data_IF_448117247937
#
_entry.id   IF_448117247937
#
_cell.length_a   1.000
_cell.length_b   1.000
_cell.length_c   1.000
_cell.angle_alpha   90.00
_cell.angle_beta   90.00
_cell.angle_gamma   90.00
#
_symmetry.space_group_name_H-M   'P 1'
#
loop_
_entity.id
_entity.type
_entity.pdbx_description
1 polymer ?
#
# COMPACT_ATOMS: atom_id res chain seq x y z
N UNK A 1 -13.56 61.09 -43.15
CA UNK A 1 -13.40 60.79 -41.52
C UNK A 1 -12.77 59.27 -41.43
N UNK A 2 -11.88 59.13 -41.39
CA UNK A 2 -11.17 57.36 -41.50
C UNK A 2 -12.15 56.81 -40.28
N UNK A 3 -12.23 55.87 -39.65
CA UNK A 3 -12.83 55.14 -38.62
C UNK A 3 -11.42 54.39 -38.02
N UNK A 4 -11.21 54.76 -36.70
CA UNK A 4 -10.19 54.00 -36.19
C UNK A 4 -10.58 53.04 -35.66
N UNK A 5 -9.97 51.48 -36.04
CA UNK A 5 -10.38 50.03 -35.12
C UNK A 5 -9.40 50.61 -34.00
N UNK A 6 -9.90 50.16 -32.58
CA UNK A 6 -9.22 50.38 -31.26
C UNK A 6 -8.32 48.64 -31.72
N UNK A 7 -7.36 48.19 -31.73
CA UNK A 7 -7.00 47.25 -31.96
C UNK A 7 -6.22 46.64 -29.78
N UNK A 8 -7.01 45.76 -30.09
CA UNK A 8 -7.20 44.57 -28.74
C UNK A 8 -5.64 44.43 -28.24
N UNK A 9 -5.08 44.93 -27.44
CA UNK A 9 -3.95 44.00 -26.93
C UNK A 9 -4.08 43.16 -26.27
N UNK A 10 -3.47 41.56 -26.90
CA UNK A 10 -3.61 40.27 -26.33
C UNK A 10 -3.29 40.02 -24.85
N UNK A 11 -4.23 39.95 -23.76
CA UNK A 11 -3.75 39.97 -22.70
C UNK A 11 -3.15 38.16 -22.26
N UNK A 12 -2.22 38.39 -22.20
CA UNK A 12 -1.15 36.74 -21.45
C UNK A 12 -1.89 36.58 -20.03
N UNK A 13 -2.72 35.06 -20.72
CA UNK A 13 -3.09 34.50 -19.48
C UNK A 13 -1.86 33.64 -19.25
N UNK A 14 -1.28 34.34 -17.55
CA UNK A 14 -0.38 33.75 -16.42
C UNK A 14 -0.09 31.61 -17.16
N UNK A 15 0.56 31.57 -17.68
CA UNK A 15 0.74 30.43 -17.87
C UNK A 15 0.99 29.49 -16.05
N UNK A 16 0.08 29.11 -15.29
CA UNK A 16 0.44 28.69 -14.16
C UNK A 16 1.73 27.71 -14.14
N UNK A 17 2.82 27.61 -13.68
CA UNK A 17 3.66 26.62 -13.58
C UNK A 17 2.87 25.44 -13.05
N UNK A 18 2.77 24.28 -13.03
CA UNK A 18 1.88 23.51 -12.38
C UNK A 18 2.81 23.28 -11.09
N UNK A 19 2.86 23.51 -10.16
CA UNK A 19 2.55 23.77 -8.39
C UNK A 19 3.44 22.22 -8.06
N UNK A 20 4.82 21.84 -8.49
CA UNK A 20 4.99 20.30 -7.90
C UNK A 20 5.18 20.18 -6.32
N UNK A 21 4.70 19.30 -5.82
CA UNK A 21 4.67 19.15 -4.51
C UNK A 21 5.67 18.22 -4.44
N UNK A 22 6.78 18.76 -3.46
CA UNK A 22 8.04 17.49 -3.04
C UNK A 22 7.68 16.62 -2.34
N UNK A 23 7.63 15.42 -2.23
CA UNK A 23 7.52 13.89 -1.61
C UNK A 23 8.63 13.03 -1.51
N UNK A 24 9.08 13.02 0.01
CA UNK A 24 9.92 12.47 0.29
C UNK A 24 9.40 10.91 0.17
N UNK A 25 9.72 9.60 -0.41
CA UNK A 25 9.42 8.16 -0.12
C UNK A 25 10.42 7.50 0.51
N UNK A 26 10.35 6.66 1.69
CA UNK A 26 11.05 5.93 2.69
C UNK A 26 10.16 4.64 1.80
N UNK A 27 10.94 3.34 1.71
CA UNK A 27 11.04 2.17 1.21
C UNK A 27 10.63 2.23 -0.09
N UNK A 28 11.58 2.77 -1.29
CA UNK A 28 11.15 2.87 -2.55
C UNK A 28 11.93 1.75 -3.67
N UNK A 29 12.63 1.04 -2.76
CA UNK A 29 13.04 -0.37 -3.04
C UNK A 29 12.11 -1.40 -2.57
N UNK A 30 11.36 -1.48 -1.95
CA UNK A 30 10.17 -2.51 -1.97
C UNK A 30 9.21 -2.65 -2.91
N UNK A 31 8.59 -3.88 -2.64
CA UNK A 31 7.50 -4.27 -3.42
C UNK A 31 6.35 -2.96 -3.80
N UNK A 32 6.07 -2.07 -3.11
CA UNK A 32 4.64 -1.54 -3.26
C UNK A 32 5.43 -0.12 -3.41
N UNK A 33 6.57 0.39 -2.59
CA UNK A 33 7.48 1.48 -2.96
C UNK A 33 7.63 1.92 -4.21
N UNK A 34 8.12 0.89 -5.10
CA UNK A 34 8.40 1.30 -6.30
C UNK A 34 7.53 1.74 -7.03
N UNK A 35 6.50 1.01 -6.73
CA UNK A 35 5.30 1.49 -7.95
C UNK A 35 4.88 2.97 -7.30
N UNK A 36 4.50 2.91 -6.15
CA UNK A 36 4.12 4.49 -5.87
C UNK A 36 5.18 5.54 -5.74
N UNK A 37 6.60 4.91 -6.04
CA UNK A 37 7.42 6.13 -7.00
C UNK A 37 7.01 6.37 -8.16
N UNK A 38 6.78 5.43 -9.15
CA UNK A 38 6.45 5.54 -10.43
C UNK A 38 5.28 5.81 -10.87
N UNK A 39 4.20 5.40 -10.29
CA UNK A 39 3.01 6.42 -9.91
C UNK A 39 3.03 8.03 -9.80
N UNK A 40 4.12 8.71 -8.98
CA UNK A 40 4.41 9.55 -8.31
C UNK A 40 4.84 10.67 -9.79
N UNK A 41 5.89 9.88 -10.10
CA UNK A 41 6.82 10.07 -10.99
C UNK A 41 5.60 10.80 -12.50
N UNK A 42 4.96 9.45 -12.74
CA UNK A 42 4.15 9.44 -13.61
C UNK A 42 3.11 10.85 -13.67
N UNK A 43 2.57 11.33 -13.01
CA UNK A 43 1.86 12.28 -12.59
C UNK A 43 2.55 13.73 -13.59
N UNK A 44 3.85 13.55 -13.28
CA UNK A 44 4.73 15.39 -13.25
C UNK A 44 4.17 16.42 -12.53
N UNK A 45 3.52 15.82 -11.79
CA UNK A 45 2.90 16.91 -9.93
C UNK A 45 3.77 16.32 -8.94
N UNK A 46 5.08 15.63 -8.97
CA UNK A 46 5.70 15.19 -8.05
C UNK A 46 7.16 15.50 -7.93
N UNK A 47 7.95 16.17 -7.00
CA UNK A 47 9.27 16.48 -7.33
C UNK A 47 9.61 15.25 -6.00
N UNK A 48 9.56 14.39 -6.23
CA UNK A 48 10.21 12.88 -5.75
C UNK A 48 12.02 12.83 -5.29
N UNK A 49 11.77 12.32 -3.97
CA UNK A 49 12.88 12.15 -3.43
C UNK A 49 12.66 10.52 -2.77
N UNK A 50 13.69 9.89 -2.50
CA UNK A 50 13.70 8.75 -2.25
C UNK A 50 15.07 8.35 -0.98
N UNK A 51 14.60 8.55 0.24
CA UNK A 51 14.76 7.89 1.02
C UNK A 51 15.74 6.50 0.69
N UNK A 52 17.04 6.77 0.95
CA UNK A 52 18.20 5.40 0.92
C UNK A 52 18.94 5.65 2.12
N UNK A 53 19.23 4.13 2.59
CA UNK A 53 20.28 4.36 3.61
C UNK A 53 21.60 4.27 3.30
N UNK A 54 22.38 5.44 3.60
CA UNK A 54 23.78 5.26 3.33
C UNK A 54 24.46 4.04 2.81
N UNK A 55 24.97 4.10 1.97
CA UNK A 55 25.91 3.08 0.95
C UNK A 55 24.54 2.77 0.13
N UNK A 56 23.65 2.83 -0.15
CA UNK A 56 22.44 1.89 -1.09
C UNK A 56 22.70 1.99 -2.31
N UNK A 57 23.62 3.21 -2.94
CA UNK A 57 24.10 3.22 -4.25
C UNK A 57 25.38 2.14 -4.83
N UNK A 58 26.33 1.48 -3.56
CA UNK A 58 27.19 0.65 -3.48
C UNK A 58 26.71 -0.96 -3.66
N UNK A 59 25.80 -1.24 -3.13
CA UNK A 59 24.78 -2.55 -3.69
C UNK A 59 24.17 -2.86 -4.45
N UNK A 60 24.90 -3.40 -5.58
CA UNK A 60 24.20 -3.83 -7.05
C UNK A 60 22.92 -4.34 -7.28
N UNK A 61 22.44 -4.91 -6.37
CA UNK A 61 20.70 -4.97 -6.51
C UNK A 61 19.61 -3.60 -5.99
N UNK A 62 20.23 -2.68 -5.26
CA UNK A 62 19.11 -1.77 -4.84
C UNK A 62 19.85 -0.66 -5.90
N UNK A 63 21.23 -0.66 -6.37
CA UNK A 63 21.28 0.31 -7.67
C UNK A 63 20.21 0.25 -8.89
N UNK A 64 20.88 -1.63 -8.82
CA UNK A 64 19.90 -2.29 -10.11
C UNK A 64 18.06 -1.58 -9.71
N UNK A 65 17.65 -1.90 -8.78
CA UNK A 65 16.03 -1.35 -8.60
C UNK A 65 16.10 0.35 -8.17
N UNK A 66 16.63 0.95 -7.95
CA UNK A 66 17.06 2.42 -7.79
C UNK A 66 16.95 3.07 -9.41
N UNK A 67 18.04 1.81 -10.17
CA UNK A 67 17.90 3.45 -11.74
C UNK A 67 17.23 3.66 -12.34
N UNK A 68 16.05 2.76 -12.29
CA UNK A 68 14.69 3.15 -13.68
C UNK A 68 14.07 4.58 -12.99
N UNK A 69 14.16 4.54 -11.49
CA UNK A 69 13.41 5.62 -10.87
C UNK A 69 13.51 6.68 -11.22
N UNK A 70 15.41 6.95 -10.87
CA UNK A 70 16.22 8.33 -10.95
C UNK A 70 16.42 8.42 -12.55
N UNK A 71 16.33 7.36 -13.71
CA UNK A 71 16.38 7.59 -14.99
C UNK A 71 14.86 8.37 -15.27
N UNK A 72 13.40 8.09 -14.28
CA UNK A 72 12.65 8.55 -14.54
C UNK A 72 12.41 9.91 -13.87
N UNK A 73 13.52 10.51 -13.23
CA UNK A 73 13.57 11.89 -12.47
C UNK A 73 13.53 11.77 -11.27
N UNK A 74 13.78 10.56 -10.21
CA UNK A 74 13.55 10.77 -8.75
C UNK A 74 15.16 10.95 -8.41
N UNK A 75 15.50 11.93 -7.31
CA UNK A 75 16.45 12.12 -6.24
C UNK A 75 16.26 10.76 -4.99
N UNK A 76 17.67 10.50 -5.09
CA UNK A 76 18.28 10.20 -3.79
C UNK A 76 18.73 10.88 -3.00
N UNK A 77 18.09 11.14 -1.50
CA UNK A 77 18.31 11.35 0.01
C UNK A 77 19.01 10.63 0.82
N UNK A 78 19.71 10.41 1.76
CA UNK A 78 20.52 9.68 2.21
C UNK A 78 20.04 9.89 3.85
N UNK A 79 19.64 8.64 4.47
CA UNK A 79 19.20 8.13 5.99
C UNK A 79 18.41 7.05 5.79
N UNK A 80 18.52 7.21 7.23
CA UNK A 80 18.51 6.04 8.02
C UNK A 80 17.30 5.59 9.01
N UNK A 81 16.66 4.81 8.90
CA UNK A 81 15.70 5.14 10.02
C UNK A 81 16.20 4.60 11.58
N UNK A 82 16.86 4.09 11.59
CA UNK A 82 17.64 3.47 12.71
C UNK A 82 18.87 4.68 13.45
N UNK A 83 18.90 5.72 12.45
CA UNK A 83 19.63 6.93 13.05
C UNK A 83 18.66 7.78 12.68
N UNK A 84 17.84 8.09 13.39
CA UNK A 84 16.67 9.32 14.05
C UNK A 84 17.72 11.02 13.67
N UNK A 85 19.01 10.75 14.41
CA UNK A 85 19.94 11.99 13.84
C UNK A 85 20.19 12.66 12.06
N UNK A 86 20.05 11.46 11.87
CA UNK A 86 20.03 11.83 10.31
C UNK A 86 19.01 12.08 9.24
N UNK A 87 17.78 11.62 10.03
CA UNK A 87 16.62 12.30 9.53
C UNK A 87 16.32 13.81 8.73
N UNK A 88 16.82 14.74 9.50
CA UNK A 88 16.65 15.90 9.50
C UNK A 88 17.35 16.71 8.02
N UNK A 89 17.98 16.09 7.30
CA UNK A 89 18.36 16.32 6.35
C UNK A 89 17.90 15.93 4.93
N UNK A 90 17.59 14.61 5.40
CA UNK A 90 16.50 13.82 4.26
C UNK A 90 15.18 14.89 4.21
N UNK A 91 14.32 15.11 5.33
CA UNK A 91 13.16 15.23 5.05
C UNK A 91 12.97 16.96 5.23
N UNK A 92 14.07 17.68 4.60
CA UNK A 92 14.64 18.95 4.43
C UNK A 92 13.46 19.95 3.13
N UNK A 93 12.51 20.59 3.53
CA UNK A 93 11.89 21.06 2.17
C UNK A 93 10.70 19.82 1.91
N UNK A 94 10.38 18.54 2.21
CA UNK A 94 9.56 17.87 1.92
C UNK A 94 8.23 18.36 2.70
N UNK A 95 7.25 18.36 1.99
CA UNK A 95 5.72 18.79 1.78
C UNK A 95 4.85 17.76 2.25
N UNK A 96 5.20 16.52 1.58
CA UNK A 96 4.67 15.01 2.16
C UNK A 96 5.39 14.19 1.98
N UNK A 97 5.15 13.32 3.59
CA UNK A 97 6.41 12.45 3.56
C UNK A 97 5.24 10.70 2.94
N UNK A 98 5.58 9.80 3.12
CA UNK A 98 5.21 8.57 2.46
C UNK A 98 6.27 7.62 2.73
N UNK A 99 5.71 6.48 3.93
CA UNK A 99 6.75 5.66 4.05
C UNK A 99 6.06 4.20 3.56
N UNK A 100 6.68 3.74 3.13
CA UNK A 100 6.64 2.18 2.50
C UNK A 100 6.98 0.99 2.57
N UNK A 101 7.83 1.32 3.90
CA UNK A 101 8.59 0.49 4.97
C UNK A 101 8.35 -1.35 5.63
N UNK A 102 8.56 -2.17 5.36
CA UNK A 102 8.22 -3.40 6.40
C UNK A 102 9.28 -3.99 7.16
N UNK A 103 8.74 -4.17 8.27
CA UNK A 103 10.06 -4.62 9.62
C UNK A 103 8.90 -5.09 10.53
N UNK A 104 10.07 -5.46 11.50
CA UNK A 104 9.64 -5.15 13.09
C UNK A 104 9.42 -3.90 13.83
N UNK A 105 9.21 -4.01 15.08
CA UNK A 105 8.58 -2.82 16.09
C UNK A 105 10.18 -1.75 15.53
N UNK A 106 11.24 -1.89 15.55
CA UNK A 106 12.15 -0.76 15.22
C UNK A 106 12.04 -0.09 13.88
N UNK A 107 11.06 -0.84 13.15
CA UNK A 107 11.52 -0.03 11.71
C UNK A 107 10.37 -0.06 11.68
N UNK A 108 8.49 -0.51 12.25
CA UNK A 108 7.36 0.19 11.59
C UNK A 108 7.37 1.04 13.08
N UNK A 109 7.32 1.01 13.99
CA UNK A 109 7.13 1.95 15.31
C UNK A 109 8.17 3.24 15.10
N UNK A 110 9.40 2.64 15.76
CA UNK A 110 10.63 3.61 16.21
C UNK A 110 10.89 4.35 14.64
N UNK A 111 11.20 3.59 13.77
CA UNK A 111 11.99 4.18 12.48
C UNK A 111 10.56 4.68 11.69
N UNK A 112 9.34 4.54 11.93
CA UNK A 112 8.38 5.89 11.17
C UNK A 112 8.00 6.38 11.95
N UNK A 113 8.05 6.68 13.35
CA UNK A 113 8.10 7.86 14.36
C UNK A 113 8.62 8.72 14.08
N UNK A 114 10.35 8.25 14.29
CA UNK A 114 11.47 9.38 13.64
C UNK A 114 11.32 10.15 12.51
N UNK A 115 10.85 9.18 11.69
CA UNK A 115 10.85 9.96 10.33
C UNK A 115 9.73 10.97 10.53
N UNK A 116 8.45 10.52 10.67
CA UNK A 116 7.10 11.40 11.16
C UNK A 116 7.55 12.54 11.98
N UNK A 117 8.45 12.23 12.90
CA UNK A 117 9.03 13.44 14.01
C UNK A 117 9.95 14.49 13.26
N UNK A 118 10.71 14.20 12.74
CA UNK A 118 11.60 14.95 11.83
C UNK A 118 10.50 15.61 10.21
N UNK A 119 10.00 15.11 10.13
CA UNK A 119 8.76 15.69 8.77
C UNK A 119 7.99 16.95 9.74
N UNK A 120 7.76 16.62 10.65
CA UNK A 120 6.54 17.35 11.25
C UNK A 120 7.65 18.74 11.88
N UNK A 121 9.04 18.89 12.58
CA UNK A 121 9.53 19.65 12.99
C UNK A 121 9.99 20.30 11.54
N UNK A 122 10.35 19.87 10.66
CA UNK A 122 10.91 20.34 9.27
C UNK A 122 9.77 21.05 8.45
N UNK A 123 8.20 21.27 9.22
CA UNK A 123 7.28 21.60 8.36
C UNK A 123 6.66 20.71 7.55
N UNK A 124 6.92 19.60 7.59
CA UNK A 124 6.11 18.57 6.43
C UNK A 124 4.51 18.77 6.89
N UNK A 125 3.46 18.96 5.84
CA UNK A 125 2.34 19.12 5.81
C UNK A 125 1.41 17.50 6.09
N UNK A 126 2.05 16.75 5.24
CA UNK A 126 1.36 15.24 5.48
C UNK A 126 2.54 13.74 5.54
N UNK A 127 1.83 13.01 6.17
CA UNK A 127 2.43 11.62 6.40
C UNK A 127 1.75 10.89 5.99
N UNK A 128 2.07 9.74 5.14
CA UNK A 128 1.38 8.77 4.99
C UNK A 128 2.10 7.68 5.29
N UNK A 129 1.78 6.81 6.38
CA UNK A 129 2.25 5.65 7.25
C UNK A 129 1.99 4.45 5.81
N UNK A 130 3.22 3.60 6.65
CA UNK A 130 3.40 2.05 6.00
C UNK A 130 2.41 1.53 6.42
N UNK A 131 1.01 1.57 6.21
CA UNK A 131 0.23 0.55 6.78
C UNK A 131 -0.35 -0.40 5.44
N UNK A 132 -1.20 0.27 4.36
CA UNK A 132 -1.46 -0.70 3.25
C UNK A 132 -1.93 -1.58 3.42
N UNK A 133 -2.74 -2.24 4.10
CA UNK A 133 -3.51 -3.42 4.40
C UNK A 133 -5.20 -3.17 4.79
N UNK A 134 -5.65 -4.29 5.16
CA UNK A 134 -7.05 -4.08 5.79
C UNK A 134 -6.87 -2.87 6.79
N UNK A 135 -8.63 -3.03 7.48
CA UNK A 135 -8.34 -1.94 8.27
C UNK A 135 -7.89 -2.70 10.07
N UNK A 136 -6.65 -1.96 10.05
CA UNK A 136 -5.59 -2.75 11.63
C UNK A 136 -6.14 -2.07 12.63
N UNK A 137 -6.86 -0.72 12.68
CA UNK A 137 -7.51 -0.27 13.72
C UNK A 137 -8.63 -0.74 14.24
N UNK A 138 -9.30 -1.61 13.56
CA UNK A 138 -10.34 -2.61 13.90
C UNK A 138 -9.92 -4.07 14.76
N UNK A 139 -8.56 -4.25 14.29
CA UNK A 139 -8.21 -5.85 14.94
C UNK A 139 -8.12 -5.60 16.41
N UNK A 140 -8.33 -6.87 16.52
CA UNK A 140 -8.32 -6.59 18.48
C UNK A 140 -6.57 -6.76 18.72
N UNK A 141 -6.54 -5.79 20.06
CA UNK A 141 -5.04 -6.04 20.26
C UNK A 141 -4.47 -7.55 20.33
N UNK A 142 -3.13 -7.77 20.08
CA UNK A 142 -2.89 -9.41 19.61
C UNK A 142 -3.40 -9.98 18.77
N UNK A 143 -4.78 -9.72 17.79
CA UNK A 143 -5.21 -10.57 16.82
C UNK A 143 -3.96 -10.76 15.78
N UNK A 144 -3.13 -9.65 15.37
CA UNK A 144 -2.00 -9.88 14.47
C UNK A 144 -1.00 -9.33 15.04
N UNK A 145 0.18 -9.45 15.30
CA UNK A 145 1.25 -8.42 15.88
C UNK A 145 1.75 -7.71 14.97
N UNK A 146 1.67 -7.54 13.51
CA UNK A 146 2.03 -6.67 12.52
C UNK A 146 1.05 -5.66 12.40
N UNK A 147 0.00 -5.67 12.95
CA UNK A 147 -0.97 -4.72 13.15
C UNK A 147 -1.31 -3.92 14.45
N UNK A 148 -0.63 -4.71 15.65
CA UNK A 148 -0.29 -3.97 16.34
C UNK A 148 0.53 -3.06 16.81
N UNK A 149 1.85 -3.29 15.93
CA UNK A 149 2.86 -2.65 15.41
C UNK A 149 2.28 -1.17 14.72
N UNK A 150 2.12 -1.58 13.26
CA UNK A 150 0.98 -0.31 12.72
C UNK A 150 0.00 0.39 13.45
N UNK A 151 -0.25 -0.22 14.27
CA UNK A 151 -1.67 1.00 15.12
C UNK A 151 -0.96 1.70 16.19
N UNK A 152 -0.08 1.12 16.68
CA UNK A 152 0.91 1.68 17.61
C UNK A 152 1.98 3.15 17.06
N UNK A 153 2.19 2.74 15.84
CA UNK A 153 3.08 3.70 14.68
C UNK A 153 1.96 4.76 14.58
N UNK A 154 0.74 4.47 14.03
CA UNK A 154 -0.07 5.35 13.91
C UNK A 154 -0.40 6.50 15.04
N UNK A 155 -0.86 5.65 16.08
CA UNK A 155 -1.70 6.42 17.69
C UNK A 155 -0.48 7.46 17.65
N UNK A 156 0.75 7.01 17.72
CA UNK A 156 2.17 8.01 18.21
C UNK A 156 2.61 9.06 17.07
N UNK A 157 1.82 8.86 16.10
CA UNK A 157 2.13 9.96 14.33
C UNK A 157 0.90 11.26 14.84
N UNK A 158 0.12 10.57 15.22
CA UNK A 158 -1.42 11.56 15.31
C UNK A 158 -1.19 12.60 16.22
N UNK A 159 -0.27 12.19 16.94
CA UNK A 159 0.30 13.41 17.67
C UNK A 159 1.34 14.58 17.49
N UNK A 160 1.66 14.61 16.16
CA UNK A 160 2.96 15.01 15.83
C UNK A 160 2.42 16.12 15.15
N UNK A 161 0.91 16.53 14.56
CA UNK A 161 0.48 17.45 14.13
C UNK A 161 0.39 17.77 12.60
N UNK A 162 0.90 16.69 12.04
CA UNK A 162 0.47 16.07 10.97
C UNK A 162 -0.96 16.25 9.84
N UNK A 163 -1.05 16.19 8.71
CA UNK A 163 -2.15 15.73 8.50
C UNK A 163 -1.77 14.04 8.24
N UNK A 164 -2.13 12.95 8.58
CA UNK A 164 -1.74 11.34 8.71
C UNK A 164 -3.38 10.85 7.82
N UNK A 165 -2.78 10.40 6.57
CA UNK A 165 -3.50 9.67 5.91
C UNK A 165 -3.57 7.93 5.51
N UNK A 166 -4.50 7.32 6.41
CA UNK A 166 -4.09 6.18 6.27
C UNK A 166 -3.88 5.17 5.14
N UNK A 167 -3.82 4.71 4.28
CA UNK A 167 -4.26 4.25 2.80
C UNK A 167 -4.29 2.68 3.24
N UNK A 168 -5.41 2.46 3.13
CA UNK A 168 -5.54 0.80 3.28
C UNK A 168 -6.58 0.26 2.40
N UNK A 169 -5.83 -0.69 1.93
CA UNK A 169 -6.15 -1.24 0.05
C UNK A 169 -6.58 -2.61 0.75
N UNK A 170 -7.10 -3.03 1.71
CA UNK A 170 -7.49 -4.81 1.95
C UNK A 170 -5.93 -5.55 2.12
N UNK A 171 -6.25 -6.53 1.41
CA UNK A 171 -5.25 -7.67 0.92
C UNK A 171 -4.92 -7.31 -0.23
N UNK A 172 -3.43 -7.69 -0.79
CA UNK A 172 -2.81 -7.68 -2.17
C UNK A 172 -3.05 -9.02 -2.46
N UNK A 173 -4.01 -8.12 -3.98
CA UNK A 173 -4.82 -9.24 -4.52
C UNK A 173 -3.32 -10.11 -5.64
N UNK A 174 -1.90 -9.32 -5.57
CA UNK A 174 -0.71 -10.13 -6.62
C UNK A 174 -0.46 -11.53 -5.59
N UNK A 175 -0.89 -11.44 -4.11
CA UNK A 175 -0.40 -12.77 -3.16
C UNK A 175 -1.02 -13.81 -3.24
N UNK A 176 -1.65 -13.62 -4.52
CA UNK A 176 -3.01 -14.38 -4.69
C UNK A 176 -3.24 -15.41 -6.24
N UNK A 177 -1.83 -14.51 -6.91
CA UNK A 177 -2.17 -15.29 -8.39
C UNK A 177 -1.34 -16.70 -7.99
N UNK A 178 -0.56 -17.35 -7.32
CA UNK A 178 -0.34 -18.35 -6.72
C UNK A 178 -1.39 -18.30 -5.73
N UNK A 179 -2.51 -19.28 -5.57
CA UNK A 179 -3.19 -19.16 -4.44
C UNK A 179 -2.64 -19.75 -3.16
N UNK A 180 -2.23 -19.37 -1.88
CA UNK A 180 -1.72 -19.90 -0.88
C UNK A 180 -2.81 -19.41 0.30
N UNK A 181 -3.11 -19.83 1.26
CA UNK A 181 -4.18 -19.02 2.42
C UNK A 181 -5.10 -19.30 1.87
N UNK A 182 -5.94 -18.69 1.58
CA UNK A 182 -7.42 -18.75 1.55
C UNK A 182 -8.12 -19.31 0.45
N UNK A 183 -7.02 -19.66 -0.47
CA UNK A 183 -7.46 -20.69 -1.34
C UNK A 183 -6.49 -21.31 -1.64
N UNK A 184 -6.03 -22.50 -1.79
CA UNK A 184 -4.93 -23.52 -2.17
C UNK A 184 -5.41 -24.97 -2.92
N UNK A 185 -4.80 -24.39 -4.25
CA UNK A 185 -4.81 -25.02 -5.21
C UNK A 185 -3.93 -25.99 -5.42
N UNK A 186 -4.09 -27.27 -5.99
CA UNK A 186 -2.94 -28.25 -5.93
C UNK A 186 -3.45 -29.05 -7.48
N UNK A 187 -2.59 -28.47 -8.29
CA UNK A 187 -2.53 -29.13 -10.13
C UNK A 187 -2.29 -29.89 -10.61
N UNK A 188 -1.42 -30.90 -9.22
CA UNK A 188 -0.99 -32.72 -9.72
C UNK A 188 -2.50 -33.15 -9.34
N UNK A 189 -3.08 -32.64 -8.54
CA UNK A 189 -4.47 -33.34 -8.42
C UNK A 189 -5.57 -32.77 -9.05
N UNK A 190 -5.61 -31.49 -9.22
CA UNK A 190 -6.55 -31.16 -9.76
C UNK A 190 -7.57 -30.46 -8.51
N UNK A 191 -6.93 -30.20 -7.28
CA UNK A 191 -8.25 -29.95 -6.20
C UNK A 191 -7.76 -28.74 -5.93
N UNK A 192 -8.68 -28.28 -4.94
CA UNK A 192 -8.69 -27.09 -3.93
C UNK A 192 -9.02 -27.04 -3.00
N UNK A 193 -8.44 -26.13 -1.98
CA UNK A 193 -9.14 -26.40 -0.47
C UNK A 193 -9.00 -24.68 0.19
N UNK A 194 -9.81 -24.71 1.06
CA UNK A 194 -10.04 -23.51 1.68
C UNK A 194 -10.52 -23.79 3.03
N UNK A 195 -10.84 -22.46 4.11
CA UNK A 195 -11.21 -22.64 4.86
C UNK A 195 -13.06 -21.79 5.11
N UNK A 196 -13.62 -22.10 6.09
CA UNK A 196 -15.41 -21.38 5.92
C UNK A 196 -15.88 -22.52 4.68
N UNK A 197 -16.94 -21.34 4.18
CA UNK A 197 -18.02 -22.40 3.23
C UNK A 197 -17.71 -21.93 1.92
N UNK A 198 -16.06 -20.89 1.62
CA UNK A 198 -15.39 -20.69 0.59
C UNK A 198 -16.57 -19.53 -0.36
N UNK A 199 -17.43 -18.85 0.44
CA UNK A 199 -18.09 -17.73 -0.02
C UNK A 199 -17.93 -16.24 0.92
N UNK A 200 -17.05 -16.58 1.96
CA UNK A 200 -16.61 -15.39 2.55
C UNK A 200 -16.03 -14.42 1.70
N UNK A 201 -16.25 -13.20 1.44
CA UNK A 201 -15.61 -12.03 1.19
C UNK A 201 -14.84 -11.34 1.57
N UNK A 202 -13.46 -10.62 1.16
CA UNK A 202 -13.03 -9.98 1.70
C UNK A 202 -12.76 -8.34 0.89
N UNK A 203 -11.78 -7.26 1.15
CA UNK A 203 -11.39 -6.47 0.74
C UNK A 203 -10.16 -6.69 -0.15
N UNK A 204 -9.74 -6.36 -1.33
CA UNK A 204 -8.57 -6.46 -1.75
C UNK A 204 -8.38 -5.72 -3.19
N UNK A 205 -6.92 -5.07 -2.72
CA UNK A 205 -6.18 -4.17 -3.85
C UNK A 205 -5.07 -4.72 -4.66
N UNK A 206 -4.71 -5.00 -6.31
CA UNK A 206 -3.75 -5.49 -6.83
C UNK A 206 -2.58 -4.19 -6.25
N UNK A 207 -1.43 -4.83 -5.62
CA UNK A 207 -0.40 -3.74 -5.62
C UNK A 207 0.27 -2.25 -6.33
N UNK A 208 -0.05 -2.62 -6.89
CA UNK A 208 -0.26 -1.80 -8.51
C UNK A 208 -1.74 -0.56 -8.24
N UNK A 209 -2.51 -1.21 -8.05
CA UNK A 209 -3.15 0.33 -7.67
C UNK A 209 -3.15 1.06 -6.51
N UNK A 210 -3.17 0.04 -5.38
CA UNK A 210 -2.73 0.59 -4.08
C UNK A 210 -1.85 1.68 -4.49
N UNK A 211 -0.68 1.55 -4.93
CA UNK A 211 0.17 2.30 -5.12
C UNK A 211 0.09 3.66 -5.50
N UNK A 212 -0.77 3.70 -6.73
CA UNK A 212 -1.58 4.68 -7.44
C UNK A 212 -2.57 5.46 -6.46
N UNK A 213 -3.50 5.11 -5.64
CA UNK A 213 -4.14 5.27 -5.01
C UNK A 213 -3.31 6.26 -3.83
N UNK A 214 -2.32 5.61 -3.38
CA UNK A 214 -1.03 6.14 -2.58
C UNK A 214 -0.66 7.63 -3.10
N UNK A 215 0.05 7.29 -4.37
CA UNK A 215 0.61 8.57 -5.12
C UNK A 215 -0.77 9.70 -5.13
N UNK A 216 -1.79 9.31 -5.29
CA UNK A 216 -2.54 10.38 -5.75
C UNK A 216 -3.37 11.12 -4.39
N UNK A 217 -2.84 9.97 -3.16
CA UNK A 217 -3.32 10.80 -1.96
C UNK A 217 -2.12 11.79 -1.26
N UNK A 218 -0.85 11.26 -1.83
CA UNK A 218 -0.04 12.33 -1.28
C UNK A 218 0.00 13.64 -2.19
N UNK A 219 -0.35 13.50 -3.59
CA UNK A 219 -0.43 14.80 -3.77
C UNK A 219 -2.18 15.37 -4.00
N UNK A 220 -3.07 14.69 -3.01
CA UNK A 220 -4.29 15.57 -3.12
C UNK A 220 -4.33 16.15 -2.01
N UNK A 221 -4.13 17.80 -2.28
CA UNK A 221 -3.84 18.69 -1.31
C UNK A 221 -5.20 18.62 -0.59
N UNK A 222 -6.47 18.17 -1.13
CA UNK A 222 -7.84 17.88 -0.57
C UNK A 222 -8.66 17.47 -0.04
N UNK A 223 -7.55 16.08 0.30
CA UNK A 223 -7.86 14.73 1.00
C UNK A 223 -7.63 15.27 1.97
N UNK A 224 -8.90 14.77 3.28
CA UNK A 224 -8.74 15.45 4.89
C UNK A 224 -8.08 14.15 5.16
N UNK A 225 -7.17 14.27 6.41
CA UNK A 225 -6.43 13.49 7.10
C UNK A 225 -7.49 11.81 7.94
N UNK A 226 -7.01 10.91 8.17
CA UNK A 226 -7.53 10.00 8.17
C UNK A 226 -7.53 9.03 7.41
N UNK A 227 -8.42 8.07 7.13
CA UNK A 227 -8.15 6.56 6.58
C UNK A 227 -8.50 7.28 5.30
N UNK A 228 -8.02 6.34 3.67
CA UNK A 228 -8.57 6.41 2.32
C UNK A 228 -8.40 4.97 2.55
N UNK A 229 -9.86 4.63 2.68
CA UNK A 229 -10.47 3.21 2.05
C UNK A 229 -10.39 2.85 1.03
N UNK A 230 -9.64 1.97 0.32
CA UNK A 230 -10.18 1.36 -1.54
C UNK A 230 -9.97 -0.22 -1.41
N UNK A 231 -11.18 -0.55 -2.03
CA UNK A 231 -11.10 -2.29 -2.56
C UNK A 231 -11.03 -2.28 -3.61
N UNK A 232 -10.56 -2.73 -4.77
CA UNK A 232 -10.53 -2.70 -5.87
C UNK A 232 -11.26 -4.06 -6.45
N UNK A 233 -11.01 -5.52 -5.53
CA UNK A 233 -12.08 -6.43 -5.59
C UNK A 233 -12.27 -6.94 -4.38
N UNK A 234 -13.54 -7.61 -4.21
CA UNK A 234 -14.26 -8.65 -2.68
C UNK A 234 -14.19 -10.20 -3.30
N UNK A 235 -13.23 -10.43 -3.60
CA UNK A 235 -13.23 -12.03 -4.09
C UNK A 235 -13.58 -13.13 -2.71
N UNK A 236 -14.15 -14.48 -3.24
CA UNK A 236 -14.57 -15.42 -2.12
C UNK A 236 -13.05 -16.46 -3.07
N UNK A 237 -13.73 -17.43 -1.96
CA UNK A 237 -12.25 -18.42 -2.27
C UNK A 237 -13.02 -19.71 -3.47
N UNK A 238 -14.29 -19.57 -3.97
CA UNK A 238 -15.01 -20.04 -4.77
C UNK A 238 -14.67 -19.58 -5.47
N UNK A 239 -15.29 -17.95 -5.77
CA UNK A 239 -15.03 -16.84 -6.92
C UNK A 239 -12.78 -16.68 -7.97
N UNK A 240 -12.86 -17.31 -7.06
CA UNK A 240 -11.04 -17.19 -6.68
C UNK A 240 -10.68 -18.43 -7.83
N UNK A 241 -11.37 -19.95 -7.25
CA UNK A 241 -11.12 -20.80 -8.14
C UNK A 241 -11.85 -20.63 -9.56
N UNK A 242 -12.94 -20.14 -9.54
CA UNK A 242 -13.52 -19.98 -10.72
C UNK A 242 -13.08 -19.33 -11.99
N UNK A 243 -12.71 -18.30 -11.09
CA UNK A 243 -11.73 -17.23 -12.36
C UNK A 243 -10.61 -18.20 -12.71
N UNK A 244 -9.76 -18.52 -11.59
CA UNK A 244 -8.15 -19.27 -12.19
C UNK A 244 -8.69 -20.80 -12.81
N UNK A 245 -9.97 -21.31 -12.73
CA UNK A 245 -10.23 -22.60 -13.36
C UNK A 245 -10.52 -21.89 -15.28
N UNK A 246 -11.13 -20.75 -15.20
CA UNK A 246 -11.32 -19.41 -16.59
C UNK A 246 -9.86 -19.59 -17.04
N UNK A 247 -9.03 -19.33 -16.34
CA UNK A 247 -7.08 -18.55 -17.13
C UNK A 247 -7.11 -19.84 -17.51
N UNK A 248 -6.45 -20.82 -16.12
CA UNK A 248 -6.11 -22.44 -16.66
C UNK A 248 -6.43 -23.21 -17.87
N UNK A 249 -7.71 -23.30 -18.07
CA UNK A 249 -8.71 -23.80 -18.39
C UNK A 249 -9.18 -25.11 -18.31
N UNK A 250 -9.01 -25.44 -17.02
CA UNK A 250 -9.22 -26.39 -16.48
C UNK A 250 -10.13 -26.26 -15.11
N UNK A 251 -10.59 -27.16 -14.81
CA UNK A 251 -11.60 -27.71 -13.60
C UNK A 251 -11.21 -27.58 -12.93
N UNK A 252 -11.56 -27.92 -11.41
CA UNK A 252 -10.94 -27.82 -9.73
C UNK A 252 -11.88 -28.60 -8.67
N UNK A 253 -11.90 -29.75 -8.18
CA UNK A 253 -12.61 -29.91 -7.52
C UNK A 253 -12.17 -29.58 -6.07
N UNK A 254 -13.12 -28.84 -5.06
CA UNK A 254 -12.89 -27.92 -4.01
C UNK A 254 -13.39 -28.40 -2.37
N UNK A 255 -12.81 -28.06 -1.81
CA UNK A 255 -13.67 -28.92 -0.67
C UNK A 255 -13.10 -27.79 0.77
N UNK A 256 -13.67 -27.65 1.99
CA UNK A 256 -13.48 -27.08 2.90
C UNK A 256 -12.71 -27.88 3.84
N UNK A 257 -11.36 -27.18 4.23
CA UNK A 257 -10.74 -27.21 5.43
C UNK A 257 -11.47 -27.40 6.76
N UNK A 258 -12.37 -26.85 6.77
CA UNK A 258 -12.94 -26.55 8.40
C UNK A 258 -13.59 -25.42 8.11
N UNK A 259 -14.66 -25.12 9.63
CA UNK A 259 -14.90 -23.67 9.97
C UNK A 259 -13.70 -22.66 10.15
N UNK A 260 -14.01 -21.28 10.00
CA UNK A 260 -13.21 -20.39 10.05
C UNK A 260 -13.17 -20.00 11.77
N UNK A 261 -13.93 -20.41 12.77
CA UNK A 261 -13.66 -20.75 14.07
C UNK A 261 -12.45 -21.80 14.39
N UNK A 262 -12.52 -23.17 13.49
CA UNK A 262 -11.54 -23.79 13.64
C UNK A 262 -10.18 -23.10 13.33
N UNK A 263 -10.17 -22.51 12.29
CA UNK A 263 -8.45 -21.71 11.84
C UNK A 263 -8.30 -20.30 13.12
N UNK A 264 -9.49 -20.02 13.50
CA UNK A 264 -9.15 -19.30 14.31
C UNK A 264 -8.50 -19.70 15.87
N UNK A 265 -9.00 -21.23 16.07
CA UNK A 265 -8.44 -21.49 17.21
C UNK A 265 -7.27 -22.09 16.74
N UNK A 266 -6.65 -22.53 15.58
CA UNK A 266 -5.45 -23.20 15.93
C UNK A 266 -4.41 -21.68 15.02
N UNK A 267 -4.93 -20.42 14.54
CA UNK A 267 -3.70 -19.02 14.66
C UNK A 267 -3.69 -19.17 16.23
N UNK A 268 -4.68 -18.94 17.31
CA UNK A 268 -4.56 -18.42 18.83
C UNK A 268 -3.74 -19.28 19.03
N UNK A 269 -3.34 -20.54 18.72
CA UNK A 269 -2.06 -21.34 19.82
C UNK A 269 -1.18 -21.21 18.80
N UNK A 270 -0.88 -20.80 17.47
CA UNK A 270 0.30 -21.08 17.17
C UNK A 270 0.47 -19.60 17.56
N UNK A 271 0.01 -18.44 17.56
CA UNK A 271 0.30 -16.97 18.44
C UNK A 271 0.95 -16.89 19.63
N UNK A 272 0.09 -18.02 20.60
CA UNK A 272 0.56 -18.25 22.32
C UNK A 272 1.77 -18.97 22.10
N UNK A 273 2.50 -19.38 20.84
CA UNK A 273 3.89 -20.01 20.85
C UNK A 273 4.94 -18.89 20.16
N UNK A 274 4.54 -18.23 19.01
CA UNK A 274 5.15 -17.41 18.65
C UNK A 274 4.21 -16.40 17.83
N UNK A 275 4.20 -14.97 18.44
CA UNK A 275 3.11 -14.36 17.67
C UNK A 275 3.31 -13.73 16.45
N UNK A 276 4.90 -13.75 16.07
CA UNK A 276 5.64 -13.70 14.96
C UNK A 276 6.18 -14.65 13.82
N UNK A 277 5.64 -15.50 14.47
CA UNK A 277 5.38 -16.93 13.30
C UNK A 277 4.88 -16.37 12.17
N UNK A 278 5.39 -17.47 10.74
CA UNK A 278 4.87 -17.07 9.73
C UNK A 278 3.20 -17.70 10.05
N UNK A 279 2.50 -18.71 10.51
CA UNK A 279 1.67 -19.09 10.60
C UNK A 279 0.78 -18.36 11.63
N UNK A 280 1.13 -17.46 12.71
CA UNK A 280 0.10 -17.02 13.91
C UNK A 280 -0.22 -15.35 12.62
N UNK A 281 1.29 -15.32 11.62
CA UNK A 281 1.08 -13.86 11.58
C UNK A 281 -0.16 -14.08 9.79
N UNK A 282 0.29 -15.10 9.14
CA UNK A 282 -0.07 -14.95 7.62
C UNK A 282 -1.36 -15.65 8.13
N UNK A 283 -2.13 -16.58 9.10
CA UNK A 283 -3.07 -16.97 10.03
C UNK A 283 -4.39 -16.43 10.04
N UNK A 284 -3.36 -15.04 11.29
CA UNK A 284 -4.26 -14.17 11.57
C UNK A 284 -4.95 -12.73 10.72
N UNK A 285 -4.35 -12.68 9.40
CA UNK A 285 -4.36 -11.92 8.10
C UNK A 285 -5.82 -12.54 7.86
N UNK A 286 -6.00 -14.35 7.67
CA UNK A 286 -6.58 -15.13 6.91
C UNK A 286 -7.80 -14.91 7.92
N UNK A 287 -8.23 -14.86 8.96
CA UNK A 287 -9.16 -14.85 10.11
C UNK A 287 -9.75 -13.56 9.97
N UNK A 288 -8.67 -12.34 10.17
CA UNK A 288 -9.27 -10.91 9.90
C UNK A 288 -9.69 -11.06 8.67
N UNK A 289 -9.56 -11.15 7.26
CA UNK A 289 -10.18 -11.42 6.60
C UNK A 289 -11.63 -11.87 6.14
N UNK A 290 -11.60 -13.54 6.64
CA UNK A 290 -12.72 -14.45 6.23
C UNK A 290 -13.47 -13.99 7.43
N UNK A 291 -13.76 -13.40 8.33
CA UNK A 291 -14.47 -12.96 9.77
C UNK A 291 -15.09 -11.56 9.22
N UNK A 292 -14.50 -10.78 8.39
CA UNK A 292 -14.89 -9.51 8.30
C UNK A 292 -14.64 -8.54 9.30
N UNK A 293 -13.65 -8.81 10.20
CA UNK A 293 -13.16 -8.18 11.31
C UNK A 293 -12.69 -6.70 11.55
N UNK A 294 -12.28 -6.88 10.31
CA UNK A 294 -11.12 -5.41 9.82
C UNK A 294 -11.48 -5.18 8.38
N UNK A 295 -12.69 -5.65 8.02
CA UNK A 295 -13.48 -5.04 6.58
C UNK A 295 -13.34 -3.56 6.49
N UNK A 296 -12.75 -2.84 5.33
CA UNK A 296 -13.07 -2.33 5.17
C UNK A 296 -14.23 -1.14 4.89
N UNK A 297 -15.00 -0.25 5.67
CA UNK A 297 -15.96 0.56 5.23
C UNK A 297 -15.35 2.04 4.35
N UNK A 298 -16.80 2.57 4.42
CA UNK A 298 -16.93 3.93 3.69
C UNK A 298 -16.13 3.82 2.72
N UNK A 299 -16.04 3.09 1.75
CA UNK A 299 -14.91 2.63 0.48
C UNK A 299 -14.86 4.27 -0.50
N UNK A 300 -13.76 4.83 -0.68
CA UNK A 300 -13.40 5.98 -0.99
C UNK A 300 -12.74 6.02 -2.39
N UNK A 301 -12.59 4.80 -3.13
CA UNK A 301 -11.98 4.30 -4.20
C UNK A 301 -13.03 5.43 -5.24
N UNK A 302 -13.76 5.91 -5.45
CA UNK A 302 -14.17 6.52 -6.45
C UNK A 302 -13.94 8.30 -6.13
N UNK A 303 -13.10 9.00 -4.78
CA UNK A 303 -12.26 9.94 -5.47
C UNK A 303 -11.50 9.83 -6.19
N UNK A 304 -11.16 9.21 -6.85
CA UNK A 304 -10.01 8.80 -7.82
C UNK A 304 -10.48 8.16 -9.23
N UNK A 305 -11.44 8.77 -9.43
CA UNK A 305 -12.42 7.83 -11.32
C UNK A 305 -10.94 7.68 -11.92
N UNK A 306 -9.91 8.26 -12.10
CA UNK A 306 -8.85 7.52 -12.94
C UNK A 306 -8.17 6.59 -12.66
N UNK A 307 -8.26 5.88 -11.10
CA UNK A 307 -8.29 4.52 -10.92
C UNK A 307 -8.98 3.89 -11.55
N UNK A 308 -8.77 2.53 -12.15
CA UNK A 308 -9.48 1.62 -12.70
C UNK A 308 -8.93 0.34 -12.32
N UNK A 309 -9.24 0.05 -10.63
CA UNK A 309 -8.68 -1.23 -10.05
C UNK A 309 -8.67 -2.37 -10.96
N UNK A 310 -7.76 -3.34 -10.79
CA UNK A 310 -7.95 -4.48 -11.58
C UNK A 310 -8.65 -5.71 -11.01
N UNK A 311 -9.56 -6.22 -10.87
CA UNK A 311 -10.58 -7.28 -10.15
C UNK A 311 -9.38 -8.73 -10.20
N UNK A 312 -9.25 -10.02 -9.04
CA UNK A 312 -8.66 -11.19 -9.31
C UNK A 312 -8.42 -11.29 -10.49
N UNK A 313 -9.99 -11.62 -11.58
CA UNK A 313 -10.03 -12.51 -12.61
C UNK A 313 -9.15 -11.75 -13.71
N UNK A 314 -9.02 -10.51 -13.87
CA UNK A 314 -7.97 -9.70 -14.68
C UNK A 314 -6.84 -9.97 -14.20
N UNK A 315 -6.22 -10.04 -12.94
CA UNK A 315 -4.78 -10.73 -12.80
C UNK A 315 -4.67 -11.75 -13.29
N UNK A 316 -5.63 -12.81 -12.61
CA UNK A 316 -4.57 -14.07 -13.18
C UNK A 316 -5.12 -14.50 -14.91
N UNK A 317 -6.35 -13.75 -14.99
CA UNK A 317 -5.97 -13.70 -16.65
C UNK A 317 -4.75 -13.17 -17.30
N UNK A 318 -4.32 -11.79 -17.00
CA UNK A 318 -3.14 -11.89 -17.58
C UNK A 318 -2.30 -12.29 -17.06
N UNK A 319 -2.22 -13.00 -15.90
CA UNK A 319 -0.83 -13.74 -15.15
C UNK A 319 -0.52 -15.12 -16.57
N UNK A 320 -1.46 -15.95 -16.74
CA UNK A 320 -1.67 -17.14 -17.12
C UNK A 320 -1.06 -16.58 -19.21
N UNK A 321 -1.46 -15.51 -19.75
CA UNK A 321 -0.96 -14.88 -21.10
C UNK A 321 0.48 -14.81 -20.77
N UNK A 322 1.04 -14.64 -19.77
CA UNK A 322 2.07 -14.13 -19.96
C UNK A 322 3.33 -15.55 -19.68
#
# INVERSE_FOLDING_TARGET
>A
MPQTVPQTVPQTVPQTVPQTQTVLLAGGTGMLGRRIAHHLLATGEADLRLLVRPGAADDPRRRAALAPLVAAGARLVEGDLADPAGLPAAVEGAEVVVSAVQGGPAVVVDGQVALAGAAARAGARRFLPSDFALDVFKARPGDVASYDVRREAGERVEGLGLEVVHVLGGAFLDLFVEPRGVLEVDDATGTATWWGTGDERWEATSVDDTAHYAALAALDRDLPPGKLAVAGDRPSARSMLEALGRARGRRYEGSSRGSVTALEAGVARARGRDPWSVEATVGGYLVCMLTGRTALEDLQGGRYPQVRPRTYEELVGAAAAA
#
